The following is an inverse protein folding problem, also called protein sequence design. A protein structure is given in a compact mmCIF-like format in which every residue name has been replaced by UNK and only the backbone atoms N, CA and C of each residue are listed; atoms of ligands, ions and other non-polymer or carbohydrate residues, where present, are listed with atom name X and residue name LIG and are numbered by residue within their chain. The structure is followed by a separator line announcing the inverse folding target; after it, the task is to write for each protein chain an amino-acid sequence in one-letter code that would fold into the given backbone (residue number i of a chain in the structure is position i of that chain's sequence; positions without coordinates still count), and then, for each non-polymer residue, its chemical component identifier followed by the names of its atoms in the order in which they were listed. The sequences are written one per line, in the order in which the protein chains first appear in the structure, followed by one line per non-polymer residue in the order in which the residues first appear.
data_IF_765356182668
#
_entry.id   IF_765356182668
#
_cell.length_a   1.000
_cell.length_b   1.000
_cell.length_c   1.000
_cell.angle_alpha   90.00
_cell.angle_beta   90.00
_cell.angle_gamma   90.00
#
_symmetry.space_group_name_H-M   'P 1'
#
loop_
_entity.id
_entity.type
_entity.pdbx_description
1 polymer ?
#
# COMPACT_ATOMS: atom_id res chain seq x y z
N UNK A 1 -37.78 5.65 59.89
CA UNK A 1 -37.90 4.16 59.82
C UNK A 1 -38.59 3.58 58.12
N UNK A 2 -37.90 2.96 57.09
CA UNK A 2 -37.87 1.87 56.33
C UNK A 2 -39.05 2.87 55.30
N UNK A 3 -38.45 2.42 54.15
CA UNK A 3 -39.18 1.75 52.94
C UNK A 3 -38.41 2.16 51.29
N UNK A 4 -38.01 0.34 51.69
CA UNK A 4 -37.18 0.14 50.08
C UNK A 4 -37.74 -0.22 49.14
N UNK A 5 -37.36 -0.26 47.85
CA UNK A 5 -37.86 -0.85 46.82
C UNK A 5 -38.64 0.18 46.01
N UNK A 6 -38.69 0.72 45.00
CA UNK A 6 -38.69 -0.24 43.43
C UNK A 6 -38.40 0.42 42.29
N UNK A 7 -38.43 -0.39 41.29
CA UNK A 7 -38.21 -0.47 40.18
C UNK A 7 -36.92 0.09 38.86
N UNK A 8 -36.59 -0.62 38.93
CA UNK A 8 -35.60 -1.34 37.39
C UNK A 8 -36.67 -0.11 36.41
N UNK A 9 -35.41 0.96 35.89
CA UNK A 9 -35.29 1.27 34.45
C UNK A 9 -34.29 1.00 33.57
N UNK A 10 -34.32 -0.08 33.40
CA UNK A 10 -33.14 -0.60 32.14
C UNK A 10 -33.73 0.52 30.71
N UNK A 11 -32.52 1.08 30.57
CA UNK A 11 -32.26 1.25 29.17
C UNK A 11 -31.14 1.86 28.98
N UNK A 12 -30.03 1.91 28.13
CA UNK A 12 -29.18 2.31 27.03
C UNK A 12 -28.70 3.73 27.55
N UNK A 13 -27.39 3.74 28.10
CA UNK A 13 -26.69 4.54 27.85
C UNK A 13 -25.24 4.23 27.17
N UNK A 14 -25.76 3.55 25.86
CA UNK A 14 -24.46 3.32 25.54
C UNK A 14 -22.86 3.05 25.51
N UNK A 15 -22.73 1.76 25.70
CA UNK A 15 -22.07 1.39 24.93
C UNK A 15 -21.06 1.98 23.53
N UNK A 16 -20.39 2.79 24.80
CA UNK A 16 -18.67 3.03 24.18
C UNK A 16 -18.13 1.89 23.37
N UNK A 17 -18.69 0.57 22.46
CA UNK A 17 -17.62 -0.14 21.48
C UNK A 17 -16.79 0.71 20.98
N UNK A 18 -15.83 1.50 21.38
CA UNK A 18 -14.64 1.67 20.46
C UNK A 18 -14.01 0.27 19.54
N UNK A 19 -15.08 0.47 18.32
CA UNK A 19 -14.25 -0.77 17.50
C UNK A 19 -12.77 -0.71 16.90
N UNK A 20 -11.79 -0.93 17.86
CA UNK A 20 -10.84 -0.90 17.58
C UNK A 20 -11.18 -1.65 15.98
N UNK A 21 -11.04 -0.84 14.98
CA UNK A 21 -10.93 -1.28 13.66
C UNK A 21 -9.58 -1.40 13.50
N UNK A 22 -9.15 -2.85 13.64
CA UNK A 22 -8.28 -3.80 13.25
C UNK A 22 -7.89 -3.31 11.61
N UNK A 23 -7.15 -2.11 11.56
CA UNK A 23 -6.30 -1.75 10.22
C UNK A 23 -5.35 -2.76 10.13
N UNK A 24 -6.25 -3.82 8.93
CA UNK A 24 -5.54 -4.93 8.50
C UNK A 24 -3.98 -5.24 8.27
N UNK A 25 -3.66 -5.30 9.05
CA UNK A 25 -2.16 -5.12 9.30
C UNK A 25 -1.46 -6.60 8.20
N UNK A 26 -1.66 -6.17 7.14
CA UNK A 26 -1.48 -6.89 5.95
C UNK A 26 0.34 -7.34 6.32
N UNK A 27 0.60 -8.39 5.85
CA UNK A 27 2.31 -9.16 5.76
C UNK A 27 2.61 -8.09 4.79
N UNK A 28 3.57 -7.29 4.68
CA UNK A 28 4.71 -6.54 4.19
C UNK A 28 5.55 -7.59 3.63
N UNK A 29 5.62 -7.09 2.05
CA UNK A 29 6.47 -7.96 1.55
C UNK A 29 7.91 -8.36 1.79
N UNK A 30 8.27 -7.08 2.19
CA UNK A 30 9.73 -6.80 2.64
C UNK A 30 9.95 -5.97 3.41
N UNK A 31 10.31 -5.76 4.54
CA UNK A 31 10.78 -4.23 5.95
C UNK A 31 12.07 -3.62 5.34
N UNK A 32 12.34 -2.41 4.67
CA UNK A 32 13.57 -1.83 4.93
C UNK A 32 13.82 -1.18 5.62
N UNK A 33 14.21 -0.79 7.04
CA UNK A 33 14.64 0.02 7.91
C UNK A 33 13.32 0.53 8.61
N UNK A 34 12.58 -0.22 8.66
CA UNK A 34 11.10 -0.04 9.24
C UNK A 34 10.33 0.43 8.46
N UNK A 35 10.27 0.86 7.61
CA UNK A 35 9.63 1.27 6.23
C UNK A 35 9.15 0.03 5.32
N UNK A 36 7.82 -0.43 5.23
CA UNK A 36 7.15 -1.64 4.94
C UNK A 36 6.88 -1.49 3.71
N UNK A 37 7.38 -2.38 2.62
CA UNK A 37 7.11 -2.96 1.21
C UNK A 37 5.99 -3.60 0.86
N UNK A 38 5.18 -3.02 0.28
CA UNK A 38 3.27 -4.17 0.02
C UNK A 38 3.73 -4.91 -1.42
N UNK A 39 3.41 -6.07 -1.17
CA UNK A 39 3.24 -7.11 -2.29
C UNK A 39 2.99 -6.45 -3.59
N UNK A 40 2.09 -5.52 -3.67
CA UNK A 40 2.10 -4.96 -5.02
C UNK A 40 3.64 -4.01 -6.21
N UNK A 41 4.06 -3.66 -5.00
CA UNK A 41 5.62 -3.39 -4.87
C UNK A 41 6.33 -4.03 -5.57
N UNK A 42 6.19 -4.89 -5.03
CA UNK A 42 7.10 -6.15 -5.05
C UNK A 42 7.06 -6.95 -7.10
N UNK A 43 5.33 -7.23 -6.61
CA UNK A 43 5.07 -7.11 -8.14
C UNK A 43 5.29 -6.54 -9.28
N UNK A 44 5.00 -4.94 -8.86
CA UNK A 44 5.54 -4.10 -10.03
C UNK A 44 6.92 -3.95 -10.33
N UNK A 45 7.71 -4.68 -9.77
CA UNK A 45 9.24 -4.74 -9.68
C UNK A 45 9.62 -5.63 -10.81
N UNK A 46 8.65 -7.19 -10.06
CA UNK A 46 9.18 -8.32 -11.53
C UNK A 46 8.06 -7.72 -12.50
N UNK A 47 7.43 -7.47 -12.71
CA UNK A 47 6.74 -6.70 -14.25
C UNK A 47 7.98 -6.18 -14.95
N UNK A 48 8.61 -4.87 -14.37
CA UNK A 48 9.50 -4.09 -14.97
C UNK A 48 10.52 -5.10 -15.64
N UNK A 49 11.09 -6.25 -14.61
CA UNK A 49 12.40 -7.08 -14.84
C UNK A 49 11.83 -8.01 -16.28
N UNK A 50 10.77 -8.28 -16.84
CA UNK A 50 9.94 -9.05 -17.43
C UNK A 50 9.92 -8.77 -19.02
N UNK A 51 10.93 -9.26 -19.71
CA UNK A 51 11.18 -8.94 -21.41
C UNK A 51 9.92 -8.73 -21.78
N UNK A 52 9.70 -8.08 -22.68
CA UNK A 52 8.13 -7.40 -23.49
C UNK A 52 7.55 -9.00 -24.37
N UNK A 53 8.49 -9.99 -24.26
CA UNK A 53 8.26 -10.97 -25.22
C UNK A 53 7.73 -12.04 -23.59
N UNK A 54 7.59 -11.70 -22.85
CA UNK A 54 7.14 -13.09 -21.96
C UNK A 54 6.12 -12.51 -21.28
N UNK A 55 5.48 -11.29 -21.68
CA UNK A 55 4.17 -10.98 -20.96
C UNK A 55 3.09 -12.01 -21.64
N UNK A 56 3.52 -12.77 -22.73
CA UNK A 56 2.72 -13.94 -23.00
C UNK A 56 2.71 -15.30 -22.70
N UNK A 57 4.16 -15.08 -22.37
CA UNK A 57 4.58 -16.54 -21.85
C UNK A 57 5.05 -16.92 -20.71
N UNK A 58 4.32 -17.69 -19.82
CA UNK A 58 4.07 -18.18 -18.33
C UNK A 58 5.97 -18.69 -18.18
N UNK A 59 6.23 -17.40 -17.27
CA UNK A 59 7.93 -18.47 -16.81
C UNK A 59 7.95 -19.23 -15.79
N UNK A 60 8.07 -20.50 -15.95
CA UNK A 60 8.40 -21.34 -14.70
C UNK A 60 9.22 -21.99 -14.59
N UNK A 61 9.67 -22.44 -12.99
CA UNK A 61 10.74 -22.71 -12.34
C UNK A 61 11.59 -22.01 -12.03
N UNK A 62 12.85 -22.44 -11.87
CA UNK A 62 14.29 -21.64 -11.39
C UNK A 62 14.09 -19.88 -11.96
N UNK A 63 13.58 -19.67 -13.08
CA UNK A 63 14.20 -18.37 -13.94
C UNK A 63 12.92 -17.65 -13.52
N UNK A 64 11.76 -17.64 -12.92
CA UNK A 64 10.48 -17.47 -11.96
C UNK A 64 11.37 -16.55 -10.91
N UNK A 65 11.42 -17.63 -10.18
CA UNK A 65 12.58 -17.74 -8.73
C UNK A 65 13.45 -16.31 -8.92
N UNK A 66 14.38 -16.67 -9.75
CA UNK A 66 15.49 -15.36 -9.82
C UNK A 66 15.45 -14.14 -10.31
N UNK A 67 14.18 -13.96 -10.78
CA UNK A 67 13.45 -13.03 -11.23
C UNK A 67 12.76 -12.24 -10.11
N UNK A 68 12.28 -12.85 -9.27
CA UNK A 68 11.22 -12.42 -8.13
C UNK A 68 12.80 -11.88 -7.40
N UNK A 69 13.42 -12.85 -6.97
CA UNK A 69 14.53 -11.99 -6.09
C UNK A 69 15.57 -11.15 -7.13
N UNK A 70 15.65 -10.64 -7.70
CA UNK A 70 15.72 -9.78 -8.77
C UNK A 70 14.92 -8.64 -8.70
N UNK A 71 13.89 -8.53 -8.73
CA UNK A 71 13.01 -8.01 -8.22
C UNK A 71 12.29 -7.22 -6.92
N UNK A 72 12.97 -8.39 -5.78
CA UNK A 72 12.82 -7.90 -3.91
C UNK A 72 14.66 -6.84 -3.93
N UNK A 73 15.70 -7.30 -4.44
CA UNK A 73 17.19 -6.64 -4.58
C UNK A 73 16.53 -5.32 -5.17
N UNK A 74 16.39 -5.29 -6.40
CA UNK A 74 16.07 -3.85 -6.89
C UNK A 74 14.79 -2.84 -6.28
N UNK A 75 14.05 -3.65 -5.56
CA UNK A 75 13.19 -3.18 -5.03
C UNK A 75 13.49 -2.12 -3.71
N UNK A 76 14.60 -3.24 -2.74
CA UNK A 76 15.15 -2.82 -1.50
C UNK A 76 16.16 -1.70 -1.73
N UNK A 77 17.12 -1.74 -2.70
CA UNK A 77 17.73 -0.91 -3.31
C UNK A 77 17.35 0.68 -3.62
N UNK A 78 15.87 0.14 -4.41
CA UNK A 78 15.48 1.80 -4.47
C UNK A 78 15.29 1.91 -3.44
N UNK A 79 14.63 1.50 -2.37
CA UNK A 79 14.38 2.05 -0.87
C UNK A 79 15.22 2.90 -0.21
N UNK A 80 16.35 2.20 -0.33
CA UNK A 80 17.81 3.00 0.47
C UNK A 80 18.19 3.93 0.19
N UNK A 81 17.90 3.99 -1.28
CA UNK A 81 18.19 5.28 -2.38
C UNK A 81 17.47 6.63 -2.32
N UNK A 82 16.25 6.47 -1.88
CA UNK A 82 15.31 7.13 -1.44
C UNK A 82 15.75 7.56 0.19
N UNK A 83 15.81 6.62 0.94
CA UNK A 83 16.37 6.95 2.28
C UNK A 83 17.23 7.94 2.07
N UNK A 84 18.95 7.69 1.75
CA UNK A 84 19.32 8.37 1.11
C UNK A 84 19.64 10.00 1.39
N UNK A 85 18.66 9.73 -0.21
CA UNK A 85 18.17 11.10 -0.78
C UNK A 85 17.53 11.93 -0.18
N UNK A 86 16.57 11.69 1.14
CA UNK A 86 16.19 12.29 1.94
C UNK A 86 17.08 12.71 2.96
N UNK A 87 17.88 12.05 3.63
CA UNK A 87 19.00 12.23 4.83
C UNK A 87 19.77 13.14 4.01
N UNK A 88 20.43 13.53 2.35
CA UNK A 88 20.98 14.22 1.98
C UNK A 88 20.35 15.52 1.93
N UNK A 89 19.26 15.85 2.20
CA UNK A 89 18.24 16.66 1.80
C UNK A 89 17.86 17.21 0.34
N UNK A 90 17.99 15.64 -0.41
CA UNK A 90 17.33 16.23 -1.68
C UNK A 90 15.72 15.54 -1.71
N UNK A 91 15.48 16.95 -2.84
CA UNK A 91 14.00 17.16 -2.77
C UNK A 91 13.50 17.23 -3.92
N UNK A 92 12.46 16.45 -4.57
CA UNK A 92 11.99 15.97 -5.75
C UNK A 92 10.20 17.49 -5.65
N UNK A 93 10.73 18.08 -6.92
CA UNK A 93 9.80 19.22 -7.07
C UNK A 93 8.06 18.46 -6.77
N UNK A 94 7.23 19.20 -5.64
CA UNK A 94 5.81 18.13 -6.13
C UNK A 94 5.35 18.48 -7.01
N UNK A 95 5.24 19.38 -7.39
CA UNK A 95 4.48 19.88 -8.88
C UNK A 95 4.61 18.82 -9.78
N UNK A 96 6.03 18.19 -10.11
CA UNK A 96 5.86 16.92 -11.10
C UNK A 96 5.27 15.66 -10.59
N UNK A 97 5.10 15.65 -9.48
CA UNK A 97 4.36 14.49 -8.69
C UNK A 97 3.50 14.49 -8.84
N UNK A 98 2.21 15.91 -7.99
CA UNK A 98 1.19 15.58 -8.84
C UNK A 98 0.47 15.83 -10.39
N UNK A 99 1.72 16.49 -11.17
CA UNK A 99 1.14 16.46 -12.51
C UNK A 99 0.98 14.58 -12.78
N UNK A 100 2.14 13.81 -12.77
CA UNK A 100 2.47 12.49 -12.91
C UNK A 100 1.11 11.38 -12.31
N UNK A 101 0.61 12.02 -10.86
CA UNK A 101 -0.24 11.54 -9.97
C UNK A 101 -2.10 11.77 -10.56
N UNK A 102 -1.90 12.72 -11.31
CA UNK A 102 -3.23 13.88 -12.44
C UNK A 102 -3.20 12.43 -13.47
N UNK A 103 -1.92 12.85 -14.32
CA UNK A 103 -1.82 11.66 -15.40
C UNK A 103 -2.45 10.47 -15.39
N UNK A 104 -2.10 9.61 -13.64
CA UNK A 104 -2.48 8.03 -13.60
C UNK A 104 -3.96 8.42 -13.05
N UNK A 105 -4.50 9.01 -12.35
CA UNK A 105 -6.01 9.02 -12.58
C UNK A 105 -6.84 9.22 -13.70
N UNK A 106 -6.27 10.36 -14.34
CA UNK A 106 -6.62 10.37 -15.87
C UNK A 106 -7.12 8.85 -17.06
N UNK A 107 -6.56 8.13 -16.68
CA UNK A 107 -6.50 6.85 -17.62
C UNK A 107 -7.28 5.87 -16.78
N UNK A 108 -8.24 6.84 -15.49
CA UNK A 108 -9.66 6.06 -15.07
C UNK A 108 -10.70 6.41 -15.88
N UNK A 109 -11.98 5.98 -15.83
CA UNK A 109 -12.80 6.61 -16.77
C UNK A 109 -13.75 7.53 -15.62
N UNK A 110 -13.60 7.58 -14.34
CA UNK A 110 -13.81 8.36 -13.28
C UNK A 110 -12.96 7.82 -11.72
N UNK A 111 -13.75 8.76 -10.82
CA UNK A 111 -12.64 8.62 -9.87
C UNK A 111 -12.90 7.22 -8.74
N UNK A 112 -14.51 6.55 -9.16
CA UNK A 112 -14.93 5.03 -8.34
C UNK A 112 -13.65 4.45 -9.08
N UNK A 113 -13.77 4.35 -10.09
CA UNK A 113 -12.93 3.49 -10.71
C UNK A 113 -11.47 3.24 -10.76
N UNK A 114 -10.86 4.25 -10.17
CA UNK A 114 -10.06 4.80 -9.37
C UNK A 114 -9.63 4.25 -8.63
N UNK A 115 -10.62 4.63 -7.62
CA UNK A 115 -10.53 4.01 -6.13
C UNK A 115 -10.88 2.82 -6.04
N UNK A 116 -11.59 2.31 -6.94
CA UNK A 116 -11.48 0.62 -6.75
C UNK A 116 -10.49 -0.28 -7.39
N UNK A 117 -9.86 -0.01 -8.19
CA UNK A 117 -8.47 -0.11 -8.71
C UNK A 117 -7.24 -0.12 -7.62
N UNK A 118 -7.28 0.97 -7.13
CA UNK A 118 -6.11 1.27 -5.59
C UNK A 118 -6.54 0.15 -4.53
N UNK A 119 -7.89 0.23 -4.40
CA UNK A 119 -8.12 -0.75 -3.50
C UNK A 119 -8.64 -2.49 -3.70
N UNK A 120 -8.70 -3.26 -5.04
CA UNK A 120 -7.99 -4.11 -5.40
C UNK A 120 -6.29 -4.12 -5.40
N UNK A 121 -6.13 -3.46 -5.55
CA UNK A 121 -4.20 -3.70 -5.53
C UNK A 121 -3.97 -3.34 -3.95
N UNK A 122 -4.23 -2.87 -2.71
CA UNK A 122 -4.08 -2.60 -1.30
C UNK A 122 -3.59 -1.31 -1.34
N UNK A 123 -3.66 -0.45 -2.12
CA UNK A 123 -3.03 0.24 -2.31
C UNK A 123 -2.93 2.10 -2.20
N UNK A 124 -2.72 2.84 -1.32
CA UNK A 124 -3.08 3.78 -0.77
C UNK A 124 -2.36 5.31 -1.52
N UNK A 125 -2.82 6.24 -1.44
CA UNK A 125 -2.49 7.14 -2.62
C UNK A 125 -1.05 7.92 -2.12
N UNK A 126 -1.16 7.66 -0.54
CA UNK A 126 0.60 8.34 -0.47
C UNK A 126 1.48 6.94 -0.82
N UNK A 127 1.01 5.51 -0.69
CA UNK A 127 1.93 4.60 -1.64
C UNK A 127 1.62 4.61 -3.09
N UNK A 128 1.44 4.91 -3.99
CA UNK A 128 1.77 5.56 -5.14
C UNK A 128 2.35 6.62 -5.45
N UNK A 129 2.02 7.69 -4.43
CA UNK A 129 2.60 8.90 -4.70
C UNK A 129 4.25 8.17 -3.91
N UNK A 130 4.51 7.97 -3.23
CA UNK A 130 6.14 7.67 -3.06
C UNK A 130 6.29 6.77 -3.96
N UNK A 131 5.85 5.96 -5.05
CA UNK A 131 6.21 5.19 -5.97
C UNK A 131 6.65 5.74 -7.08
N UNK A 132 6.00 7.42 -7.55
CA UNK A 132 5.87 8.08 -8.36
C UNK A 132 7.47 8.97 -8.25
#
# INVERSE_FOLDING_TARGET
MKCVASALLVAALTLGIHSVVSADQESAAVVVNGVRIMPWEAEREFRNLLPQTSFHRRLEGERRTELERQAFDALVMKELKRQWAVEEGLSVDASSVDRELTAIRQRFPDLTAYRQAMAERKMSEDGLRRAI
#
